data_IF_366122466508
#
_entry.id   IF_366122466508
#
_cell.length_a   1.000
_cell.length_b   1.000
_cell.length_c   1.000
_cell.angle_alpha   90.00
_cell.angle_beta   90.00
_cell.angle_gamma   90.00
#
_symmetry.space_group_name_H-M   'P 1'
#
loop_
_entity.id
_entity.type
_entity.pdbx_description
1 polymer ?
#
# COMPACT_ATOMS: atom_id res chain seq x y z
N UNK A 1 -50.80 -5.89 7.97
CA UNK A 1 -50.74 -7.81 7.66
C UNK A 1 -49.50 -7.84 7.16
N UNK A 2 -48.63 -8.46 8.28
CA UNK A 2 -47.32 -9.42 8.14
C UNK A 2 -47.25 -11.09 7.51
N UNK A 3 -46.21 -11.29 6.82
CA UNK A 3 -45.82 -12.98 6.39
C UNK A 3 -46.09 -13.63 7.40
N UNK A 4 -46.00 -13.30 8.76
CA UNK A 4 -46.14 -13.70 10.11
C UNK A 4 -47.54 -14.75 10.23
N UNK A 5 -48.23 -13.88 9.97
CA UNK A 5 -49.97 -14.56 9.95
C UNK A 5 -50.50 -15.06 9.17
N UNK A 6 -49.74 -15.13 7.30
CA UNK A 6 -49.86 -16.09 6.54
C UNK A 6 -49.28 -17.06 6.65
N UNK A 7 -48.31 -17.33 7.40
CA UNK A 7 -47.21 -18.41 7.75
C UNK A 7 -48.20 -19.24 9.02
N UNK A 8 -48.41 -18.06 10.09
CA UNK A 8 -49.32 -18.81 11.02
C UNK A 8 -50.21 -19.65 10.52
N UNK A 9 -51.07 -19.50 9.84
CA UNK A 9 -52.43 -19.68 9.42
C UNK A 9 -52.28 -20.89 8.29
N UNK A 10 -51.05 -21.09 7.32
CA UNK A 10 -50.53 -22.29 6.55
C UNK A 10 -49.99 -23.34 7.16
N UNK A 11 -49.45 -23.00 8.55
CA UNK A 11 -49.08 -23.87 9.19
C UNK A 11 -50.11 -24.57 10.36
N UNK A 12 -51.13 -23.37 10.63
CA UNK A 12 -52.56 -23.93 11.23
C UNK A 12 -52.99 -25.25 10.19
N UNK A 13 -53.00 -25.04 9.06
CA UNK A 13 -53.58 -25.78 8.64
C UNK A 13 -53.03 -27.09 7.89
N UNK A 14 -51.89 -27.19 8.61
CA UNK A 14 -51.13 -28.87 8.59
C UNK A 14 -49.96 -28.62 7.47
N UNK A 15 -49.82 -27.44 6.39
CA UNK A 15 -48.92 -27.25 5.77
C UNK A 15 -49.20 -27.82 4.33
N UNK A 16 -50.43 -27.66 4.04
CA UNK A 16 -50.97 -28.27 2.65
C UNK A 16 -50.09 -27.71 1.42
N UNK A 17 -50.54 -28.79 0.53
CA UNK A 17 -49.95 -28.03 -0.88
C UNK A 17 -49.77 -27.16 -1.55
N UNK A 18 -49.36 -26.44 -2.17
CA UNK A 18 -50.13 -25.08 -2.71
C UNK A 18 -50.32 -25.24 -4.05
N UNK A 19 -51.67 -25.44 -4.51
CA UNK A 19 -51.90 -25.49 -6.05
C UNK A 19 -51.58 -24.52 -6.64
N UNK A 20 -50.58 -24.94 -8.06
CA UNK A 20 -49.98 -23.41 -8.73
C UNK A 20 -49.18 -22.59 -8.22
N UNK A 21 -48.63 -22.98 -7.31
CA UNK A 21 -47.85 -21.82 -6.94
C UNK A 21 -49.01 -20.79 -6.29
N UNK A 22 -49.72 -20.83 -5.72
CA UNK A 22 -50.32 -19.17 -5.72
C UNK A 22 -51.81 -19.79 -4.54
N UNK A 23 -51.95 -21.09 -4.58
CA UNK A 23 -53.04 -21.03 -3.47
C UNK A 23 -53.06 -22.52 -2.58
N UNK A 24 -53.73 -21.76 -1.33
CA UNK A 24 -53.85 -23.10 -0.71
C UNK A 24 -54.79 -23.29 -0.01
N UNK A 25 -55.50 -24.58 0.64
CA UNK A 25 -56.47 -25.01 1.35
C UNK A 25 -56.76 -25.80 2.40
N UNK A 26 -57.58 -25.54 3.70
CA UNK A 26 -57.72 -26.92 4.20
C UNK A 26 -58.85 -26.18 5.11
N UNK A 27 -58.97 -26.78 6.31
CA UNK A 27 -59.68 -26.99 7.83
C UNK A 27 -58.54 -26.60 8.82
N UNK A 28 -58.92 -25.97 9.92
CA UNK A 28 -58.05 -25.79 10.97
C UNK A 28 -59.07 -25.63 11.66
N UNK A 29 -59.00 -25.83 13.47
CA UNK A 29 -59.31 -25.29 14.20
C UNK A 29 -58.69 -23.94 15.28
N UNK A 30 -59.58 -23.07 15.20
CA UNK A 30 -59.03 -21.69 15.56
C UNK A 30 -58.94 -21.47 17.25
N UNK A 31 -57.55 -21.52 17.50
CA UNK A 31 -56.51 -20.79 18.48
C UNK A 31 -56.66 -19.20 18.47
N UNK A 32 -56.48 -18.95 19.64
CA UNK A 32 -56.48 -17.25 20.32
C UNK A 32 -55.27 -16.87 19.13
N UNK A 33 -54.28 -16.94 18.73
CA UNK A 33 -53.46 -16.79 17.92
C UNK A 33 -54.06 -16.49 16.68
N UNK A 34 -54.25 -17.53 15.90
CA UNK A 34 -54.31 -18.25 14.80
C UNK A 34 -55.92 -17.25 14.38
N UNK A 35 -57.05 -17.05 15.49
CA UNK A 35 -58.00 -15.74 15.21
C UNK A 35 -57.97 -14.62 14.87
N UNK A 36 -56.42 -14.16 16.10
CA UNK A 36 -56.19 -12.96 15.74
C UNK A 36 -55.22 -12.88 13.92
N UNK A 37 -54.42 -14.03 13.61
CA UNK A 37 -54.29 -13.76 12.32
C UNK A 37 -54.94 -13.76 11.01
N UNK A 38 -55.87 -14.55 10.98
CA UNK A 38 -56.82 -14.82 10.38
C UNK A 38 -58.03 -13.55 10.21
N UNK A 39 -58.24 -13.26 11.39
CA UNK A 39 -59.07 -11.51 11.20
C UNK A 39 -58.53 -10.51 10.40
N UNK A 40 -57.16 -10.71 10.50
CA UNK A 40 -56.00 -9.61 9.85
C UNK A 40 -55.94 -9.73 8.44
N UNK A 41 -56.21 -11.07 8.13
CA UNK A 41 -55.86 -11.68 7.23
C UNK A 41 -57.38 -11.55 6.02
N UNK A 42 -58.60 -11.83 6.89
CA UNK A 42 -59.89 -11.28 6.33
C UNK A 42 -60.15 -9.19 6.09
N UNK A 43 -59.63 -8.78 7.11
CA UNK A 43 -59.65 -7.65 6.84
C UNK A 43 -58.65 -6.82 5.94
N UNK A 44 -58.14 -7.39 5.23
CA UNK A 44 -56.90 -7.16 4.09
C UNK A 44 -57.90 -6.73 2.62
N UNK A 45 -57.92 -6.16 1.73
CA UNK A 45 -58.38 -5.68 1.04
C UNK A 45 -57.93 -5.45 -0.28
N UNK A 46 -56.50 -5.90 -0.03
CA UNK A 46 -55.58 -6.70 -1.33
C UNK A 46 -54.41 -5.89 -1.75
N UNK A 47 -53.82 -5.41 -0.83
CA UNK A 47 -52.39 -4.94 -0.55
C UNK A 47 -51.03 -6.06 -0.45
N UNK A 48 -51.77 -7.27 0.77
CA UNK A 48 -50.82 -8.18 1.56
C UNK A 48 -50.08 -9.21 0.90
N UNK A 49 -49.30 -10.12 1.60
CA UNK A 49 -48.38 -11.29 0.86
C UNK A 49 -49.65 -12.34 0.34
N UNK A 50 -50.42 -11.84 0.90
CA UNK A 50 -51.63 -13.40 0.65
C UNK A 50 -53.51 -12.91 0.98
N UNK A 51 -54.11 -13.09 -0.04
CA UNK A 51 -55.66 -13.23 0.24
C UNK A 51 -56.52 -14.11 0.55
N UNK A 52 -57.58 -13.78 1.03
CA UNK A 52 -58.47 -14.37 1.52
C UNK A 52 -59.56 -14.88 0.51
N UNK A 53 -59.58 -16.17 -0.50
CA UNK A 53 -60.51 -15.93 -1.45
C UNK A 53 -62.05 -16.80 -0.87
N UNK A 54 -61.69 -17.75 -0.24
CA UNK A 54 -63.09 -18.60 0.17
C UNK A 54 -62.87 -19.20 2.00
N UNK A 55 -63.58 -18.77 2.70
CA UNK A 55 -63.39 -18.55 4.06
C UNK A 55 -64.97 -19.34 4.57
N UNK A 56 -65.39 -20.04 5.30
CA UNK A 56 -66.23 -20.66 5.84
C UNK A 56 -66.13 -21.45 7.44
N UNK A 57 -66.92 -20.63 8.33
CA UNK A 57 -66.72 -21.08 9.74
C UNK A 57 -68.06 -21.62 10.15
N UNK A 58 -68.56 -23.14 10.46
CA UNK A 58 -69.17 -23.18 10.90
C UNK A 58 -70.53 -23.29 9.64
N UNK A 59 -70.77 -23.64 8.64
CA UNK A 59 -71.47 -23.44 7.57
C UNK A 59 -71.51 -22.13 7.23
N UNK A 60 -71.38 -20.99 7.92
CA UNK A 60 -71.23 -19.10 7.90
C UNK A 60 -70.25 -19.05 6.78
N UNK A 61 -70.31 -18.39 5.36
CA UNK A 61 -69.08 -17.99 4.93
C UNK A 61 -69.04 -16.37 5.30
N UNK A 62 -67.57 -16.29 5.44
CA UNK A 62 -66.99 -15.42 6.88
C UNK A 62 -66.18 -13.97 5.43
N UNK A 63 -66.36 -14.58 4.70
CA UNK A 63 -66.04 -13.27 3.34
C UNK A 63 -67.46 -12.32 3.21
N UNK A 64 -68.46 -12.43 3.14
CA UNK A 64 -70.00 -12.18 3.12
C UNK A 64 -70.12 -11.70 4.05
N UNK A 65 -69.94 -12.14 5.13
CA UNK A 65 -70.95 -12.08 6.66
C UNK A 65 -69.91 -11.89 7.64
N UNK A 66 -69.91 -10.74 8.42
CA UNK A 66 -68.55 -10.53 9.18
C UNK A 66 -69.45 -11.30 10.73
N UNK A 67 -68.25 -12.58 11.02
CA UNK A 67 -68.61 -13.19 12.29
C UNK A 67 -67.45 -13.13 12.94
N UNK A 68 -68.07 -12.85 14.33
CA UNK A 68 -66.43 -13.34 15.44
C UNK A 68 -66.12 -14.62 15.15
N UNK A 69 -64.81 -14.82 15.31
CA UNK A 69 -64.24 -15.80 15.27
C UNK A 69 -63.63 -16.30 16.38
N UNK A 70 -64.60 -17.50 17.06
CA UNK A 70 -64.24 -17.98 18.57
C UNK A 70 -63.13 -18.77 18.80
N UNK A 71 -63.04 -18.87 19.73
CA UNK A 71 -61.49 -20.18 20.07
C UNK A 71 -62.20 -21.70 19.89
N UNK A 72 -61.54 -22.26 19.35
CA UNK A 72 -62.31 -24.08 18.91
C UNK A 72 -63.55 -23.92 17.89
N UNK A 73 -63.66 -22.99 16.99
CA UNK A 73 -64.51 -23.18 15.63
C UNK A 73 -63.65 -23.97 14.48
N UNK A 74 -64.24 -24.25 13.69
CA UNK A 74 -63.92 -24.93 12.92
C UNK A 74 -63.79 -24.00 10.97
N UNK A 75 -62.57 -23.39 10.73
CA UNK A 75 -62.52 -22.85 9.55
C UNK A 75 -62.08 -23.48 8.55
N UNK A 76 -62.75 -23.40 7.28
CA UNK A 76 -62.94 -23.96 5.96
C UNK A 76 -62.19 -22.25 5.75
N UNK A 77 -60.66 -22.48 4.77
CA UNK A 77 -59.85 -21.41 4.38
C UNK A 77 -59.58 -21.68 2.99
N UNK A 78 -59.47 -21.26 1.83
CA UNK A 78 -58.51 -20.81 0.93
C UNK A 78 -58.17 -19.56 0.76
N UNK A 79 -56.35 -19.81 0.76
CA UNK A 79 -55.89 -18.49 0.81
C UNK A 79 -54.87 -18.42 -0.59
N UNK A 80 -55.13 -17.17 -1.50
CA UNK A 80 -54.25 -17.09 -2.57
C UNK A 80 -53.39 -15.89 -2.14
N UNK A 81 -51.62 -16.67 -2.38
CA UNK A 81 -50.39 -16.05 -2.65
C UNK A 81 -50.38 -14.92 -3.42
N UNK A 82 -50.13 -13.88 -2.97
CA UNK A 82 -49.58 -12.33 -4.02
C UNK A 82 -48.41 -12.92 -4.96
N UNK A 83 -49.11 -13.02 -5.93
CA UNK A 83 -47.30 -13.29 -7.08
C UNK A 83 -46.16 -12.56 -7.21
N UNK A 84 -46.05 -11.17 -6.66
CA UNK A 84 -45.72 -9.65 -6.87
C UNK A 84 -45.61 -9.39 -5.82
N UNK A 85 -45.70 -9.51 -4.23
CA UNK A 85 -45.28 -9.20 -2.85
C UNK A 85 -43.42 -9.27 -2.92
N UNK A 86 -42.96 -8.49 -2.25
CA UNK A 86 -41.81 -8.83 -2.48
C UNK A 86 -41.74 -9.85 -0.81
N UNK A 87 -42.36 -9.73 0.08
CA UNK A 87 -42.46 -11.10 1.00
C UNK A 87 -43.12 -12.11 0.36
N UNK A 88 -42.32 -13.30 -0.12
CA UNK A 88 -42.69 -14.54 -0.68
C UNK A 88 -42.74 -15.70 0.13
N UNK A 89 -43.56 -16.90 -0.43
CA UNK A 89 -43.34 -17.90 -0.49
C UNK A 89 -42.37 -18.87 -1.01
N UNK A 90 -41.47 -19.95 -0.59
CA UNK A 90 -40.90 -20.70 -1.97
C UNK A 90 -40.85 -21.86 -1.46
N UNK A 91 -40.84 -22.69 -2.92
CA UNK A 91 -40.61 -23.86 -2.77
C UNK A 91 -39.72 -24.64 -2.05
N UNK A 92 -38.28 -24.36 -2.39
CA UNK A 92 -37.53 -24.78 -1.82
C UNK A 92 -36.11 -23.53 -1.80
N UNK A 93 -35.10 -23.83 -1.23
CA UNK A 93 -33.76 -22.98 -1.43
C UNK A 93 -33.60 -22.87 -2.79
N UNK A 94 -33.87 -23.91 -3.45
CA UNK A 94 -33.05 -23.48 -4.98
C UNK A 94 -34.20 -22.85 -5.75
N UNK A 95 -35.28 -22.67 -5.07
CA UNK A 95 -36.49 -21.38 -5.73
C UNK A 95 -36.29 -19.95 -5.44
N UNK A 96 -35.44 -20.35 -3.63
CA UNK A 96 -35.25 -18.94 -3.65
C UNK A 96 -34.00 -18.42 -3.90
N UNK A 97 -33.57 -19.29 -4.80
CA UNK A 97 -31.60 -18.94 -5.07
C UNK A 97 -31.87 -18.31 -6.10
N UNK A 98 -33.04 -18.79 -7.01
CA UNK A 98 -33.60 -18.50 -8.38
C UNK A 98 -34.11 -17.29 -7.95
N UNK A 99 -34.49 -15.96 -7.22
CA UNK A 99 -35.32 -14.87 -7.26
C UNK A 99 -34.26 -13.89 -8.08
N UNK A 100 -34.39 -12.86 -8.53
CA UNK A 100 -33.50 -11.67 -9.02
C UNK A 100 -33.13 -11.05 -7.61
N UNK A 101 -33.59 -10.81 -6.42
CA UNK A 101 -32.88 -10.55 -5.16
C UNK A 101 -31.62 -10.51 -5.06
N UNK A 102 -31.40 -12.60 -4.71
CA UNK A 102 -30.62 -13.04 -4.04
C UNK A 102 -29.76 -12.50 -5.23
N UNK A 103 -30.01 -12.97 -6.30
CA UNK A 103 -28.51 -12.73 -7.87
C UNK A 103 -28.05 -11.41 -7.44
N UNK A 104 -29.26 -10.78 -6.93
CA UNK A 104 -28.43 -9.11 -7.01
C UNK A 104 -27.69 -8.87 -5.35
N UNK A 105 -27.49 -9.68 -4.89
CA UNK A 105 -26.92 -10.06 -3.28
C UNK A 105 -28.12 -9.15 -2.50
N UNK A 106 -29.08 -9.15 -2.49
CA UNK A 106 -30.00 -9.12 -1.40
C UNK A 106 -30.87 -9.98 -1.00
N UNK A 107 -30.72 -9.86 0.31
CA UNK A 107 -31.69 -10.80 1.08
C UNK A 107 -33.09 -10.08 1.66
N UNK A 108 -34.42 -10.86 1.07
CA UNK A 108 -35.79 -10.13 1.61
C UNK A 108 -35.72 -10.22 2.93
N UNK A 109 -36.63 -8.85 3.43
CA UNK A 109 -36.54 -8.80 4.75
C UNK A 109 -37.14 -10.19 5.20
N UNK A 110 -38.63 -10.23 4.82
CA UNK A 110 -39.32 -11.57 5.07
C UNK A 110 -39.49 -12.87 4.05
N UNK A 111 -39.30 -14.09 4.36
CA UNK A 111 -39.76 -15.14 3.43
C UNK A 111 -40.09 -16.52 3.77
N UNK A 112 -40.59 -17.31 3.05
CA UNK A 112 -40.60 -18.61 3.82
C UNK A 112 -40.53 -19.89 2.68
N UNK A 113 -39.79 -20.57 3.25
CA UNK A 113 -39.12 -21.63 2.62
C UNK A 113 -40.26 -23.01 2.77
N UNK A 114 -40.94 -23.70 2.12
CA UNK A 114 -41.79 -24.60 1.88
C UNK A 114 -41.43 -26.28 3.18
N UNK A 115 -40.33 -26.56 2.11
CA UNK A 115 -39.63 -27.52 1.82
C UNK A 115 -39.56 -27.94 3.38
N UNK A 116 -39.06 -27.08 4.07
CA UNK A 116 -38.15 -26.54 5.21
C UNK A 116 -39.10 -26.53 6.29
N UNK A 117 -40.45 -26.29 6.56
CA UNK A 117 -41.44 -25.22 7.30
C UNK A 117 -40.09 -24.23 8.17
N UNK A 118 -39.28 -23.25 7.33
CA UNK A 118 -38.31 -22.29 7.63
C UNK A 118 -39.08 -21.10 7.24
N UNK A 119 -39.11 -20.48 8.38
CA UNK A 119 -39.60 -18.98 8.28
C UNK A 119 -38.63 -18.06 8.96
N UNK A 120 -38.65 -16.91 8.14
CA UNK A 120 -37.15 -15.99 8.49
C UNK A 120 -38.27 -14.62 8.30
N UNK A 121 -37.96 -13.96 9.69
CA UNK A 121 -38.36 -12.87 9.61
C UNK A 121 -37.30 -11.73 11.00
N UNK A 122 -37.23 -10.33 10.38
CA UNK A 122 -36.28 -9.50 11.44
C UNK A 122 -37.07 -9.45 12.51
N UNK A 123 -37.93 -9.62 13.11
CA UNK A 123 -38.77 -8.88 14.12
C UNK A 123 -39.54 -9.84 14.57
N UNK A 124 -39.65 -11.24 14.16
CA UNK A 124 -39.92 -12.54 14.75
C UNK A 124 -39.23 -13.78 15.06
N UNK A 125 -40.16 -14.88 15.95
CA UNK A 125 -38.46 -16.15 15.65
C UNK A 125 -38.11 -16.51 14.15
N UNK A 126 -37.27 -16.85 14.39
CA UNK A 126 -35.78 -17.50 13.34
C UNK A 126 -36.01 -18.72 13.21
N UNK A 127 -36.48 -19.41 12.32
CA UNK A 127 -36.55 -21.18 12.40
C UNK A 127 -35.07 -21.83 12.28
N UNK A 128 -34.21 -20.74 11.32
CA UNK A 128 -33.44 -21.56 11.18
C UNK A 128 -31.95 -20.35 10.79
N UNK A 129 -31.77 -19.77 12.09
CA UNK A 129 -30.51 -18.40 11.94
C UNK A 129 -29.07 -18.78 11.28
N UNK A 130 -28.56 -20.25 11.29
CA UNK A 130 -27.58 -20.04 10.51
C UNK A 130 -27.71 -20.58 8.80
N UNK A 131 -28.72 -20.82 8.77
CA UNK A 131 -29.40 -20.87 6.98
C UNK A 131 -29.41 -19.63 6.82
N UNK A 132 -29.60 -18.35 7.55
CA UNK A 132 -29.86 -16.67 7.22
C UNK A 132 -28.29 -16.11 6.94
N UNK A 133 -27.39 -16.48 8.10
CA UNK A 133 -26.16 -16.25 8.03
C UNK A 133 -25.47 -16.36 7.09
N UNK A 134 -25.84 -17.65 6.13
CA UNK A 134 -24.98 -18.29 4.92
C UNK A 134 -25.68 -17.57 4.05
N UNK A 135 -27.07 -17.13 3.86
CA UNK A 135 -27.83 -16.45 2.78
C UNK A 135 -27.66 -14.96 2.91
N UNK A 136 -26.84 -14.44 3.54
CA UNK A 136 -26.20 -13.38 4.03
C UNK A 136 -25.18 -12.97 3.77
N UNK A 137 -24.55 -13.87 3.94
CA UNK A 137 -22.70 -14.32 3.85
C UNK A 137 -22.53 -14.46 1.74
N UNK A 138 -23.31 -15.46 1.10
CA UNK A 138 -23.12 -15.56 -0.11
C UNK A 138 -23.53 -14.06 -0.57
N UNK A 139 -25.02 -12.77 -0.26
CA UNK A 139 -25.09 -11.92 -0.81
C UNK A 139 -24.50 -10.97 -0.86
N UNK A 140 -23.13 -11.24 0.45
CA UNK A 140 -22.44 -9.75 0.86
C UNK A 140 -21.22 -10.27 -0.40
N UNK A 141 -21.32 -11.67 -0.73
CA UNK A 141 -19.97 -11.90 -1.67
C UNK A 141 -20.22 -11.20 -2.90
N UNK A 142 -21.69 -11.56 -3.54
CA UNK A 142 -22.11 -11.45 -4.79
C UNK A 142 -22.27 -9.75 -5.28
N UNK A 143 -22.66 -8.95 -3.53
CA UNK A 143 -22.67 -7.72 -3.95
C UNK A 143 -20.89 -7.20 -3.53
N UNK A 144 -20.11 -7.84 -3.26
CA UNK A 144 -18.73 -7.12 -2.82
C UNK A 144 -17.82 -7.60 -4.42
N UNK A 145 -18.48 -8.30 -5.35
CA UNK A 145 -18.15 -8.90 -6.29
C UNK A 145 -18.42 -8.03 -7.47
N UNK A 146 -19.91 -7.66 -7.26
CA UNK A 146 -20.24 -6.87 -7.93
C UNK A 146 -19.83 -5.39 -8.03
N UNK A 147 -19.06 -4.65 -6.96
CA UNK A 147 -18.86 -3.40 -6.74
C UNK A 147 -16.74 -3.37 -6.98
N UNK A 148 -16.49 -4.65 -6.89
CA UNK A 148 -15.08 -5.20 -7.61
C UNK A 148 -15.05 -4.77 -9.13
N UNK A 149 -16.12 -5.84 -9.83
CA UNK A 149 -16.26 -5.67 -11.56
C UNK A 149 -16.06 -4.65 -12.24
N UNK A 150 -15.11 -4.76 -13.51
CA UNK A 150 -14.97 -3.52 -14.23
C UNK A 150 -16.38 -3.16 -14.90
N UNK A 151 -17.22 -4.12 -15.61
CA UNK A 151 -18.43 -4.22 -15.55
C UNK A 151 -19.46 -5.12 -14.76
N UNK A 152 -20.90 -4.65 -15.02
CA UNK A 152 -21.51 -5.79 -14.74
C UNK A 152 -23.15 -5.12 -15.04
N UNK A 153 -24.13 -6.55 -15.39
CA UNK A 153 -25.41 -5.85 -16.17
C UNK A 153 -26.21 -5.40 -15.36
N UNK A 154 -26.57 -4.38 -15.39
CA UNK A 154 -27.70 -3.73 -14.30
C UNK A 154 -28.96 -3.60 -14.48
N UNK A 155 -29.25 -3.74 -15.83
CA UNK A 155 -30.31 -3.00 -16.66
C UNK A 155 -30.89 -3.71 -17.37
N UNK A 156 -31.25 -4.83 -17.54
CA UNK A 156 -31.89 -6.11 -17.99
C UNK A 156 -32.78 -6.80 -16.96
N UNK A 157 -34.19 -7.00 -17.41
CA UNK A 157 -35.20 -7.75 -15.66
C UNK A 157 -34.56 -9.09 -16.52
N UNK A 158 -34.06 -9.88 -16.81
CA UNK A 158 -33.61 -11.49 -17.37
C UNK A 158 -32.40 -11.61 -17.99
N UNK A 159 -31.40 -10.17 -17.69
CA UNK A 159 -29.69 -10.32 -17.57
C UNK A 159 -29.45 -11.55 -16.83
N UNK A 160 -28.64 -12.48 -17.51
CA UNK A 160 -27.49 -13.22 -16.88
C UNK A 160 -26.40 -11.87 -15.93
N UNK A 161 -26.32 -11.87 -14.57
CA UNK A 161 -26.11 -10.97 -13.70
C UNK A 161 -24.36 -11.71 -14.22
N UNK A 162 -23.71 -11.12 -14.78
CA UNK A 162 -22.92 -11.37 -16.04
C UNK A 162 -21.25 -10.08 -14.95
N UNK A 163 -20.25 -10.55 -14.36
CA UNK A 163 -18.92 -9.79 -13.41
C UNK A 163 -18.08 -10.09 -14.48
N UNK A 164 -17.43 -8.47 -15.24
CA UNK A 164 -16.43 -8.77 -15.67
C UNK A 164 -14.97 -8.15 -15.29
N UNK A 165 -14.12 -8.75 -14.91
CA UNK A 165 -12.73 -8.34 -14.28
C UNK A 165 -11.46 -8.67 -15.09
N UNK A 166 -10.84 -7.68 -15.60
CA UNK A 166 -9.90 -7.66 -16.29
C UNK A 166 -8.59 -7.31 -15.61
N UNK A 167 -7.81 -8.29 -16.05
CA UNK A 167 -6.29 -8.08 -15.18
C UNK A 167 -5.47 -7.54 -16.32
N UNK A 168 -4.63 -6.52 -15.67
CA UNK A 168 -3.51 -5.81 -16.57
C UNK A 168 -2.05 -6.93 -16.42
N UNK A 169 -2.22 -7.61 -17.08
CA UNK A 169 -0.75 -8.63 -17.33
C UNK A 169 0.11 -7.48 -18.47
N UNK A 170 1.44 -7.47 -18.32
CA UNK A 170 2.12 -6.67 -18.92
C UNK A 170 2.26 -6.60 -20.54
N UNK A 171 1.40 -7.71 -20.96
CA UNK A 171 0.88 -7.29 -22.68
C UNK A 171 -0.19 -8.35 -23.28
N UNK A 172 -0.67 -8.96 -22.52
CA UNK A 172 -2.27 -9.39 -22.46
C UNK A 172 -3.41 -9.17 -21.23
N UNK A 173 -4.28 -8.11 -21.61
CA UNK A 173 -5.90 -8.49 -20.89
C UNK A 173 -6.21 -9.58 -20.99
N UNK A 174 -6.07 -10.54 -20.00
CA UNK A 174 -7.09 -11.90 -19.85
C UNK A 174 -8.34 -11.34 -19.37
N UNK A 175 -9.76 -11.17 -20.16
CA UNK A 175 -10.98 -10.93 -19.38
C UNK A 175 -11.50 -12.09 -18.63
N UNK A 176 -11.63 -12.48 -17.57
CA UNK A 176 -12.40 -13.11 -17.01
C UNK A 176 -14.12 -12.73 -16.34
N UNK A 177 -14.95 -13.43 -16.98
CA UNK A 177 -16.64 -13.39 -17.01
C UNK A 177 -16.96 -14.28 -16.09
N UNK A 178 -17.33 -14.14 -15.08
CA UNK A 178 -18.42 -14.52 -13.82
C UNK A 178 -19.69 -14.52 -14.40
N UNK A 179 -20.56 -15.72 -14.48
CA UNK A 179 -21.98 -15.67 -14.28
C UNK A 179 -22.53 -16.11 -13.12
N UNK A 180 -23.60 -15.39 -12.35
CA UNK A 180 -23.92 -15.48 -11.26
C UNK A 180 -24.93 -16.74 -11.35
N UNK A 181 -24.10 -18.18 -11.33
CA UNK A 181 -25.64 -18.88 -11.26
C UNK A 181 -25.37 -19.57 -9.56
N UNK A 182 -26.80 -19.50 -9.01
CA UNK A 182 -26.96 -19.86 -7.48
C UNK A 182 -27.30 -21.47 -7.29
N UNK A 183 -26.45 -22.27 -7.11
CA UNK A 183 -26.92 -23.47 -6.61
C UNK A 183 -26.92 -24.15 -5.19
N UNK A 184 -28.33 -24.89 -4.46
CA UNK A 184 -28.43 -24.84 -3.18
C UNK A 184 -26.70 -25.39 -2.71
N UNK A 185 -26.09 -26.17 -3.46
CA UNK A 185 -24.53 -26.22 -2.48
C UNK A 185 -24.02 -25.42 -2.30
N UNK A 186 -23.94 -24.56 -2.68
CA UNK A 186 -23.05 -23.18 -2.42
C UNK A 186 -23.74 -23.05 -0.69
N UNK A 187 -24.60 -23.13 -0.09
CA UNK A 187 -25.34 -23.05 1.10
C UNK A 187 -24.85 -23.81 2.46
N UNK A 188 -23.64 -24.62 1.71
CA UNK A 188 -22.50 -24.91 2.27
C UNK A 188 -21.30 -25.45 2.38
N UNK A 189 -21.17 -23.71 1.63
CA UNK A 189 -19.98 -23.29 1.66
C UNK A 189 -19.26 -22.29 2.58
N UNK A 190 -17.78 -22.74 2.83
CA UNK A 190 -17.51 -22.06 3.61
C UNK A 190 -17.30 -19.91 3.13
N UNK A 191 -18.03 -19.61 4.17
CA UNK A 191 -18.35 -17.97 3.51
C UNK A 191 -17.96 -17.44 4.56
N UNK A 192 -17.18 -17.54 5.67
CA UNK A 192 -16.83 -17.64 7.12
C UNK A 192 -16.07 -15.78 7.22
N UNK A 193 -14.78 -15.82 6.70
CA UNK A 193 -14.38 -14.93 5.86
C UNK A 193 -13.91 -14.14 5.13
N UNK A 194 -14.89 -13.17 4.68
CA UNK A 194 -15.36 -11.95 3.33
C UNK A 194 -14.19 -11.01 3.45
N UNK A 195 -12.80 -11.34 4.34
CA UNK A 195 -12.12 -10.21 4.95
C UNK A 195 -11.45 -9.12 3.52
N UNK A 196 -11.12 -10.22 2.09
CA UNK A 196 -10.49 -9.67 1.03
C UNK A 196 -11.60 -8.86 0.91
N UNK A 197 -12.90 -9.03 0.97
CA UNK A 197 -13.47 -7.95 0.44
C UNK A 197 -14.04 -6.68 0.93
N UNK A 198 -14.35 -7.00 2.24
CA UNK A 198 -14.41 -5.89 3.14
C UNK A 198 -13.77 -4.95 3.08
N UNK A 199 -12.25 -5.46 3.07
CA UNK A 199 -10.61 -4.55 3.19
C UNK A 199 -10.46 -3.80 1.94
N UNK A 200 -11.00 -4.52 0.65
CA UNK A 200 -10.79 -3.63 -0.66
C UNK A 200 -12.07 -2.66 -1.04
N UNK A 201 -13.12 -2.99 -0.55
CA UNK A 201 -14.25 -1.94 -0.69
C UNK A 201 -14.37 -0.87 0.54
N UNK A 202 -14.13 -0.81 1.70
CA UNK A 202 -13.85 0.07 2.70
C UNK A 202 -13.17 1.15 2.09
N UNK A 203 -13.80 2.63 2.38
CA UNK A 203 -13.50 4.19 2.24
C UNK A 203 -12.60 4.57 2.41
N UNK A 204 -11.82 4.06 3.48
CA UNK A 204 -10.37 4.18 3.94
C UNK A 204 -9.50 3.58 2.54
N UNK A 205 -9.56 2.18 2.63
CA UNK A 205 -8.63 1.62 1.44
C UNK A 205 -8.49 2.78 0.24
N UNK A 206 -9.99 3.08 -0.45
CA UNK A 206 -10.00 3.74 -1.43
C UNK A 206 -9.39 4.99 -1.52
N UNK A 207 -8.57 5.31 -0.72
CA UNK A 207 -7.27 6.31 0.21
C UNK A 207 -6.20 6.36 -0.01
N UNK A 208 -5.66 4.52 0.24
CA UNK A 208 -4.57 4.26 0.26
C UNK A 208 -3.74 4.13 -0.87
N UNK A 209 -2.13 4.93 -0.56
CA UNK A 209 -1.62 4.46 -2.09
C UNK A 209 -1.43 3.17 -2.95
N UNK A 210 -1.65 2.39 -1.93
CA UNK A 210 -1.68 0.60 -2.83
C UNK A 210 -2.83 0.52 -3.35
N UNK A 211 -3.92 0.95 -3.19
CA UNK A 211 -5.57 0.72 -3.66
C UNK A 211 -5.55 -0.09 -4.61
N UNK A 212 -4.76 1.02 -6.13
CA UNK A 212 -5.05 0.34 -7.33
C UNK A 212 -4.14 -1.02 -7.58
N UNK A 213 -3.28 -1.24 -7.23
CA UNK A 213 -2.28 -2.44 -7.19
C UNK A 213 -3.11 -3.47 -6.76
N UNK A 214 -3.46 -3.56 -5.35
CA UNK A 214 -4.13 -4.19 -4.50
C UNK A 214 -4.99 -5.24 -5.15
N UNK A 215 -6.34 -3.80 -5.49
CA UNK A 215 -7.14 -3.72 -6.88
C UNK A 215 -6.49 -5.09 -7.95
N UNK A 216 -5.89 -4.84 -8.81
CA UNK A 216 -4.99 -5.21 -9.44
C UNK A 216 -4.73 -6.72 -9.09
N UNK A 217 -4.13 -7.12 -8.20
CA UNK A 217 -3.70 -8.69 -7.41
C UNK A 217 -4.34 -9.31 -7.36
N UNK A 218 -5.91 -8.22 -6.46
CA UNK A 218 -7.51 -9.09 -6.75
C UNK A 218 -7.68 -9.94 -7.47
N UNK A 219 -8.11 -8.84 -9.35
CA UNK A 219 -8.26 -9.54 -10.49
C UNK A 219 -7.56 -10.68 -11.00
N UNK A 220 -6.16 -10.70 -10.63
CA UNK A 220 -4.72 -11.65 -11.30
C UNK A 220 -5.09 -12.83 -10.54
N UNK A 221 -5.06 -12.65 -9.13
CA UNK A 221 -5.65 -13.91 -7.98
C UNK A 221 -7.07 -14.64 -8.96
N UNK A 222 -8.01 -13.79 -9.11
CA UNK A 222 -8.67 -14.29 -9.47
C UNK A 222 -8.75 -15.19 -11.22
N UNK A 223 -8.19 -14.37 -11.63
CA UNK A 223 -8.10 -14.97 -13.17
C UNK A 223 -7.15 -16.40 -12.62
N UNK A 224 -6.04 -16.54 -12.18
CA UNK A 224 -4.96 -17.96 -11.35
C UNK A 224 -6.22 -18.88 -11.03
N UNK A 225 -7.56 -18.60 -10.31
CA UNK A 225 -7.97 -19.31 -9.58
C UNK A 225 -9.08 -19.96 -10.57
N UNK A 226 -9.97 -19.19 -10.67
CA UNK A 226 -11.01 -19.88 -12.20
C UNK A 226 -10.46 -20.12 -13.60
N UNK A 227 -9.38 -20.10 -13.81
CA UNK A 227 -8.61 -20.22 -14.86
C UNK A 227 -9.07 -21.81 -15.66
N UNK A 228 -9.28 -22.19 -16.67
CA UNK A 228 -10.06 -23.37 -17.42
C UNK A 228 -11.68 -23.39 -17.42
N UNK A 229 -12.22 -22.94 -16.28
CA UNK A 229 -13.58 -23.13 -16.05
C UNK A 229 -14.46 -22.36 -16.76
N UNK A 230 -15.65 -22.73 -17.33
CA UNK A 230 -16.81 -21.73 -18.77
C UNK A 230 -17.03 -20.41 -16.92
N UNK A 231 -17.90 -19.59 -17.23
CA UNK A 231 -18.41 -18.32 -16.91
C UNK A 231 -19.25 -18.68 -15.23
N UNK A 232 -20.47 -19.90 -15.69
CA UNK A 232 -21.28 -20.50 -14.78
C UNK A 232 -20.19 -21.28 -13.87
N UNK A 233 -19.63 -22.04 -14.44
CA UNK A 233 -18.57 -23.12 -13.21
C UNK A 233 -17.96 -22.40 -12.29
N UNK A 234 -17.10 -21.28 -13.08
CA UNK A 234 -16.48 -20.62 -12.12
C UNK A 234 -16.71 -19.22 -11.23
N UNK A 235 -17.48 -18.77 -11.53
CA UNK A 235 -18.98 -18.07 -10.05
C UNK A 235 -19.09 -19.87 -9.08
N UNK A 236 -19.35 -20.54 -9.43
CA UNK A 236 -19.44 -22.26 -8.92
C UNK A 236 -18.54 -22.22 -7.90
N UNK A 237 -17.42 -22.41 -8.54
CA UNK A 237 -16.18 -22.84 -7.72
C UNK A 237 -15.61 -21.63 -7.23
N UNK A 238 -15.77 -20.37 -7.59
CA UNK A 238 -14.99 -19.41 -6.55
C UNK A 238 -15.97 -19.44 -4.91
N UNK A 239 -17.22 -19.54 -5.13
CA UNK A 239 -17.68 -19.33 -3.96
C UNK A 239 -17.89 -20.93 -3.56
N UNK A 240 -18.10 -21.67 -3.79
CA UNK A 240 -17.91 -23.24 -3.04
C UNK A 240 -16.17 -23.19 -2.41
N UNK A 241 -15.10 -22.78 -2.91
CA UNK A 241 -13.56 -22.98 -2.57
C UNK A 241 -13.58 -21.23 -2.21
N UNK A 242 -14.16 -20.16 -1.60
CA UNK A 242 -14.08 -18.95 -1.52
C UNK A 242 -12.08 -19.07 -0.90
N UNK A 243 -12.34 -19.95 1.01
CA UNK A 243 -11.07 -20.20 1.40
C UNK A 243 -9.66 -20.43 0.31
N UNK A 244 -9.79 -21.27 -0.47
CA UNK A 244 -8.41 -21.72 -1.31
C UNK A 244 -8.71 -20.29 -2.28
N UNK A 245 -9.45 -19.01 -2.87
CA UNK A 245 -9.44 -18.35 -3.30
C UNK A 245 -8.59 -17.01 -2.57
N UNK A 246 -8.99 -17.24 -1.16
CA UNK A 246 -8.38 -16.03 -0.43
C UNK A 246 -7.04 -16.98 0.09
N UNK A 247 -6.86 -17.65 -0.16
CA UNK A 247 -4.95 -18.36 0.21
C UNK A 247 -4.45 -17.82 -0.89
N UNK A 248 -4.90 -18.05 -2.50
CA UNK A 248 -4.23 -17.34 -3.53
C UNK A 248 -4.00 -15.70 -3.42
N UNK A 249 -5.14 -15.34 -3.42
CA UNK A 249 -5.08 -13.69 -3.22
C UNK A 249 -3.68 -12.82 -2.05
N UNK A 250 -3.65 -13.84 -0.84
CA UNK A 250 -2.82 -13.55 -0.10
C UNK A 250 -1.32 -13.81 -0.41
N UNK A 251 -1.23 -15.11 -1.22
CA UNK A 251 0.11 -15.41 -1.79
C UNK A 251 0.30 -14.14 -2.74
N UNK A 252 -0.30 -13.90 -3.52
CA UNK A 252 -0.35 -12.75 -5.07
C UNK A 252 0.32 -11.59 -3.93
N UNK A 253 -0.48 -10.91 -3.13
CA UNK A 253 -0.50 -10.48 -2.14
C UNK A 253 0.56 -9.69 -1.54
N UNK A 254 1.57 -11.15 -1.08
CA UNK A 254 2.58 -11.47 -0.56
C UNK A 254 3.82 -11.42 -1.47
N UNK A 255 3.66 -11.68 -2.45
CA UNK A 255 4.36 -11.98 -3.24
C UNK A 255 4.81 -10.56 -3.37
N UNK A 256 3.77 -10.14 -4.53
CA UNK A 256 3.69 -8.02 -4.62
C UNK A 256 4.42 -7.49 -3.73
N UNK A 257 3.93 -7.29 -2.01
CA UNK A 257 4.74 -6.44 -0.86
C UNK A 257 5.90 -7.15 -0.89
N UNK A 258 6.54 -7.83 -0.85
CA UNK A 258 8.14 -8.60 -0.89
C UNK A 258 8.64 -8.05 -1.91
N UNK A 259 8.27 -8.13 -3.29
CA UNK A 259 8.55 -7.44 -4.39
C UNK A 259 8.97 -6.09 -4.11
N UNK A 260 7.70 -5.01 -4.04
CA UNK A 260 7.99 -3.55 -3.38
C UNK A 260 8.80 -3.31 -3.12
N UNK A 261 9.11 -4.39 -1.23
CA UNK A 261 9.90 -4.21 -0.40
C UNK A 261 11.23 -4.41 -0.76
N UNK A 262 11.47 -5.15 -2.11
CA UNK A 262 12.79 -5.15 -2.91
C UNK A 262 12.99 -4.07 -3.75
N UNK A 263 12.10 -3.75 -4.15
CA UNK A 263 12.93 -2.76 -5.15
C UNK A 263 12.81 -0.66 -4.59
N UNK A 264 12.22 -1.15 -3.35
CA UNK A 264 12.42 -0.14 -2.54
C UNK A 264 13.41 0.13 -1.42
N UNK A 265 13.93 -1.13 -1.47
CA UNK A 265 15.46 -1.27 -0.44
C UNK A 265 16.66 -1.01 -1.59
N UNK A 266 16.46 -1.47 -2.67
CA UNK A 266 17.68 -1.21 -3.81
C UNK A 266 17.38 -0.16 -4.35
N UNK A 267 16.48 0.69 -4.57
CA UNK A 267 16.04 2.00 -4.95
C UNK A 267 17.30 2.99 -3.62
N UNK A 268 16.89 2.73 -2.34
CA UNK A 268 17.68 3.01 -0.91
C UNK A 268 19.02 2.94 -1.56
N UNK A 269 19.74 1.83 -1.54
CA UNK A 269 20.74 1.23 -1.64
C UNK A 269 21.44 1.97 -2.50
N UNK A 270 21.31 2.46 -3.68
CA UNK A 270 21.68 3.12 -5.30
C UNK A 270 21.57 4.92 -4.97
N UNK A 271 20.31 5.31 -3.99
CA UNK A 271 20.63 7.10 -3.43
C UNK A 271 21.37 6.79 -2.44
N UNK A 272 21.78 6.06 -1.36
CA UNK A 272 22.95 6.00 -0.64
C UNK A 272 24.11 6.03 -0.86
N UNK A 273 24.50 5.11 -2.59
CA UNK A 273 25.86 4.86 -2.83
C UNK A 273 26.11 6.18 -4.01
N UNK A 274 25.39 7.12 -4.54
CA UNK A 274 25.91 7.95 -5.26
C UNK A 274 25.56 9.52 -4.20
N UNK A 275 25.00 9.50 -3.08
CA UNK A 275 25.25 10.24 -2.34
C UNK A 275 26.42 10.14 -1.59
N UNK A 276 26.98 9.05 -1.05
CA UNK A 276 28.03 8.91 -0.53
C UNK A 276 29.53 8.91 -1.20
N UNK A 277 29.45 8.61 -2.84
CA UNK A 277 30.20 8.82 -4.08
C UNK A 277 30.32 10.81 -4.48
N UNK A 278 29.33 10.76 -4.22
CA UNK A 278 29.11 12.68 -4.45
C UNK A 278 30.05 13.04 -3.70
N UNK A 279 29.86 12.99 -2.33
CA UNK A 279 30.71 13.77 -0.67
C UNK A 279 31.98 13.70 -0.96
N UNK A 280 32.49 12.06 -1.22
CA UNK A 280 33.60 11.79 -1.50
C UNK A 280 34.03 12.58 -2.60
N UNK A 281 33.71 12.74 -4.08
CA UNK A 281 34.21 12.99 -5.30
C UNK A 281 34.46 14.55 -4.78
N UNK A 282 33.69 15.34 -3.99
CA UNK A 282 33.64 17.09 -3.30
C UNK A 282 34.97 16.73 -2.49
N UNK A 283 35.05 16.10 -1.59
CA UNK A 283 36.35 15.90 -0.84
C UNK A 283 37.86 15.84 -1.36
N UNK A 284 37.60 15.18 -2.50
CA UNK A 284 38.55 14.64 -3.65
C UNK A 284 39.05 16.01 -4.71
N UNK A 285 37.86 16.50 -4.68
CA UNK A 285 37.76 17.77 -6.22
C UNK A 285 38.51 18.95 -5.09
N UNK A 286 38.28 19.26 -3.82
CA UNK A 286 38.55 20.15 -3.28
C UNK A 286 40.22 20.11 -2.85
N UNK A 287 40.53 19.46 -2.76
CA UNK A 287 42.33 18.64 -2.58
C UNK A 287 42.54 19.10 -3.80
N UNK A 288 42.28 18.45 -5.23
CA UNK A 288 43.20 18.53 -6.50
C UNK A 288 43.26 20.19 -6.27
N UNK A 289 42.58 20.94 -6.57
CA UNK A 289 42.36 22.18 -6.42
C UNK A 289 43.69 22.96 -5.80
N UNK A 290 43.65 22.26 -4.78
CA UNK A 290 45.26 22.89 -3.76
C UNK A 290 46.02 22.55 -4.08
N UNK A 291 46.34 21.47 -4.62
CA UNK A 291 47.14 20.77 -5.27
C UNK A 291 48.31 21.59 -5.96
N UNK A 292 47.60 22.57 -6.93
CA UNK A 292 48.55 23.55 -7.72
C UNK A 292 49.27 24.40 -7.29
N UNK A 293 48.83 24.77 -5.74
CA UNK A 293 49.99 25.67 -4.72
C UNK A 293 51.03 25.13 -5.13
N UNK A 294 51.29 23.94 -5.03
CA UNK A 294 52.87 23.33 -4.44
C UNK A 294 53.31 23.82 -6.21
N UNK A 295 53.24 24.08 -7.10
CA UNK A 295 53.75 24.40 -8.61
C UNK A 295 54.16 25.97 -7.83
N UNK A 296 53.69 26.55 -7.26
CA UNK A 296 53.25 28.04 -7.31
C UNK A 296 54.64 28.19 -6.35
N UNK A 297 54.34 27.01 -5.31
CA UNK A 297 55.16 27.95 -4.29
C UNK A 297 57.15 26.97 -4.74
N UNK A 298 56.65 26.04 -5.42
CA UNK A 298 58.34 25.79 -6.07
C UNK A 298 59.05 26.86 -6.74
N UNK A 299 57.80 27.79 -7.85
CA UNK A 299 58.16 28.92 -8.16
C UNK A 299 58.70 29.83 -7.81
N UNK A 300 58.29 30.36 -6.41
CA UNK A 300 58.21 31.35 -5.41
C UNK A 300 59.79 31.10 -4.77
N UNK A 301 59.94 30.10 -4.81
CA UNK A 301 61.72 29.30 -4.21
C UNK A 301 62.36 29.86 -4.96
N UNK A 302 62.38 29.48 -6.49
CA UNK A 302 62.95 29.74 -7.53
C UNK A 302 63.14 31.33 -7.74
N UNK A 303 62.32 32.20 -7.67
CA UNK A 303 62.79 33.62 -7.13
C UNK A 303 63.72 33.97 -5.97
N UNK A 304 63.80 33.41 -5.35
CA UNK A 304 64.53 33.39 -3.87
C UNK A 304 66.38 33.71 -4.43
N UNK A 305 66.84 33.06 -5.57
CA UNK A 305 67.92 33.33 -6.20
C UNK A 305 68.22 34.23 -7.09
N UNK A 306 67.22 35.17 -7.96
CA UNK A 306 67.96 36.57 -8.08
C UNK A 306 68.33 36.83 -7.28
N UNK A 307 69.70 37.33 -8.23
CA UNK A 307 71.16 38.42 -8.37
C UNK A 307 70.25 39.74 -7.32
N UNK A 308 69.23 40.34 -7.17
CA UNK A 308 68.88 41.47 -6.74
C UNK A 308 68.12 41.42 -5.74
N UNK A 309 67.71 40.15 -5.15
CA UNK A 309 66.82 39.66 -3.83
C UNK A 309 67.58 40.82 -2.38
N UNK A 310 66.54 41.16 -1.79
CA UNK A 310 66.67 41.43 -0.52
C UNK A 310 66.73 40.21 0.18
N UNK A 311 67.03 40.62 1.46
CA UNK A 311 67.10 39.85 2.66
C UNK A 311 65.53 39.90 3.22
N UNK A 312 64.90 40.86 3.25
CA UNK A 312 63.53 41.37 3.88
C UNK A 312 62.43 40.52 2.44
N UNK A 313 62.69 40.75 1.34
CA UNK A 313 62.24 40.16 0.47
C UNK A 313 62.10 38.46 0.51
N UNK A 314 63.09 37.87 0.22
CA UNK A 314 63.25 36.64 0.72
C UNK A 314 62.91 35.96 2.18
N UNK A 315 62.61 36.85 3.13
CA UNK A 315 62.09 36.53 3.92
C UNK A 315 60.69 36.73 4.67
N UNK A 316 60.12 37.51 3.66
CA UNK A 316 58.95 37.49 2.98
C UNK A 316 58.09 35.94 2.69
N UNK A 317 59.29 35.92 1.46
CA UNK A 317 58.71 34.75 0.88
C UNK A 317 58.53 33.44 1.61
N UNK A 318 59.08 33.40 2.51
CA UNK A 318 59.43 32.29 3.48
C UNK A 318 58.21 32.52 4.87
N UNK A 319 58.10 33.28 4.98
CA UNK A 319 56.97 33.57 5.54
C UNK A 319 55.73 33.37 4.97
N UNK A 320 55.75 33.76 4.10
CA UNK A 320 54.39 33.66 2.90
C UNK A 320 54.13 32.17 2.65
N UNK A 321 54.91 31.20 2.42
CA UNK A 321 55.19 29.84 2.18
C UNK A 321 54.94 29.40 3.84
N UNK A 322 55.14 29.32 4.41
CA UNK A 322 54.83 29.06 5.53
C UNK A 322 53.60 28.92 5.77
N UNK A 323 52.87 30.41 6.13
CA UNK A 323 51.46 30.52 6.11
C UNK A 323 50.53 29.42 5.20
N UNK A 324 51.39 29.56 3.60
CA UNK A 324 50.17 28.61 2.92
C UNK A 324 50.32 27.39 3.22
N UNK A 325 51.45 26.89 4.02
CA UNK A 325 51.75 25.29 4.49
C UNK A 325 50.39 25.25 5.42
N UNK A 326 50.41 26.19 6.47
CA UNK A 326 49.71 25.93 7.51
C UNK A 326 47.92 26.00 7.18
N UNK A 327 47.66 26.96 6.11
CA UNK A 327 46.63 27.33 5.90
C UNK A 327 46.13 25.58 4.74
N UNK A 328 46.79 25.22 4.07
CA UNK A 328 46.79 23.72 3.47
C UNK A 328 46.71 22.95 4.33
N UNK A 329 47.58 22.43 5.62
CA UNK A 329 47.37 21.30 6.54
C UNK A 329 46.07 21.46 6.92
N UNK A 330 45.57 22.75 7.45
CA UNK A 330 44.28 22.94 8.12
C UNK A 330 42.72 22.71 6.77
N UNK A 331 42.78 22.64 5.81
CA UNK A 331 42.14 22.26 4.76
C UNK A 331 41.99 20.92 5.04
N UNK A 332 43.18 20.13 5.32
CA UNK A 332 43.82 18.75 5.12
C UNK A 332 43.14 17.91 6.16
N UNK A 333 42.98 18.44 7.65
CA UNK A 333 42.49 18.57 8.50
C UNK A 333 40.92 18.36 8.63
N UNK A 334 40.14 19.57 8.04
CA UNK A 334 38.75 19.39 7.75
C UNK A 334 38.41 18.35 7.20
N UNK A 335 38.68 18.25 5.80
CA UNK A 335 38.42 17.50 4.58
C UNK A 335 38.88 15.85 5.41
N UNK A 336 40.05 15.29 6.60
CA UNK A 336 39.49 14.55 7.06
C UNK A 336 38.19 14.23 7.95
N UNK A 337 37.93 15.10 8.62
CA UNK A 337 36.30 15.27 9.16
C UNK A 337 35.44 14.94 8.74
N UNK A 338 35.44 15.25 7.77
CA UNK A 338 34.60 15.63 6.05
C UNK A 338 34.55 13.44 5.69
N UNK A 339 35.84 12.61 5.87
CA UNK A 339 35.77 11.64 5.07
C UNK A 339 35.14 10.88 6.55
N UNK A 340 35.61 10.93 7.54
CA UNK A 340 35.27 10.14 8.87
C UNK A 340 34.08 10.69 8.75
N UNK A 341 33.08 11.55 8.66
CA UNK A 341 31.31 11.55 8.66
C UNK A 341 30.86 10.97 7.22
N UNK A 342 31.68 10.73 6.42
CA UNK A 342 31.40 10.04 5.26
C UNK A 342 31.67 8.53 5.98
N UNK A 343 32.39 7.95 6.16
CA UNK A 343 32.38 6.98 6.94
C UNK A 343 31.37 6.16 8.09
N UNK A 344 31.31 7.03 8.61
CA UNK A 344 30.25 7.06 9.92
C UNK A 344 28.79 6.58 9.00
N UNK A 345 28.62 7.21 8.00
CA UNK A 345 27.68 7.87 7.39
C UNK A 345 27.38 6.40 6.63
N UNK A 346 28.44 5.49 5.82
CA UNK A 346 28.21 4.40 5.48
C UNK A 346 27.91 3.22 6.49
N UNK A 347 28.77 2.94 7.34
CA UNK A 347 28.06 2.07 8.70
C UNK A 347 26.89 2.23 8.92
N UNK A 348 26.18 3.42 8.77
CA UNK A 348 25.20 3.14 9.03
C UNK A 348 24.40 2.73 8.44
N UNK A 349 24.48 3.15 7.31
CA UNK A 349 23.60 2.49 5.82
C UNK A 349 23.58 1.38 6.07
N UNK A 350 24.94 0.27 6.12
CA UNK A 350 25.17 -0.98 6.26
C UNK A 350 24.59 -1.60 7.06
N UNK A 351 24.44 -0.76 8.09
CA UNK A 351 23.73 -1.86 9.97
C UNK A 351 22.28 -1.79 9.22
N UNK A 352 21.42 -0.48 8.92
CA UNK A 352 20.20 -0.37 8.27
C UNK A 352 19.29 -1.70 7.71
N UNK A 353 21.06 -2.35 6.48
CA UNK A 353 20.45 -3.40 5.66
C UNK A 353 20.85 -4.86 6.23
N UNK A 354 21.64 -4.70 6.88
CA UNK A 354 22.01 -5.93 7.78
C UNK A 354 21.11 -6.76 8.18
N UNK A 355 20.61 -5.62 9.01
CA UNK A 355 19.13 -6.48 9.87
C UNK A 355 18.02 -7.15 9.02
N UNK A 356 18.33 -6.85 7.91
CA UNK A 356 17.07 -7.23 6.58
C UNK A 356 18.19 -8.44 5.36
N UNK A 357 19.31 -8.80 5.71
CA UNK A 357 19.75 -9.67 4.84
C UNK A 357 20.10 -10.53 3.89
N UNK A 358 19.41 -11.29 4.96
CA UNK A 358 18.33 -13.01 5.03
C UNK A 358 17.11 -13.23 4.45
N UNK A 359 16.73 -11.99 4.23
CA UNK A 359 15.22 -11.67 3.85
C UNK A 359 15.14 -11.31 2.05
N UNK A 360 16.51 -11.10 1.72
CA UNK A 360 16.88 -10.06 0.36
C UNK A 360 17.14 -11.47 -0.33
N UNK A 361 17.03 -11.52 -1.80
CA UNK A 361 17.33 -12.17 -2.92
C UNK A 361 18.67 -12.04 -2.55
N UNK A 362 19.56 -12.90 -3.82
CA UNK A 362 21.00 -13.09 -3.88
C UNK A 362 21.60 -11.71 -4.71
N UNK A 363 20.88 -11.57 -5.22
CA UNK A 363 21.35 -10.66 -6.51
C UNK A 363 21.19 -9.02 -6.06
N UNK A 364 20.25 -8.37 -4.72
CA UNK A 364 20.52 -7.69 -4.32
C UNK A 364 21.78 -7.22 -2.78
N UNK A 365 21.59 -8.47 -2.51
CA UNK A 365 23.10 -9.10 -1.27
C UNK A 365 24.12 -8.41 -1.98
N UNK A 366 24.42 -9.26 -2.88
CA UNK A 366 25.80 -9.29 -4.20
C UNK A 366 26.02 -7.65 -4.32
N UNK A 367 24.96 -6.97 -4.79
CA UNK A 367 24.72 -5.40 -4.92
C UNK A 367 25.22 -4.57 -3.90
N UNK A 368 24.32 -4.80 -2.64
CA UNK A 368 24.92 -4.04 -1.55
C UNK A 368 26.59 -4.18 -1.02
N UNK A 369 27.28 -5.63 -1.22
CA UNK A 369 28.67 -6.20 -0.94
C UNK A 369 29.32 -5.23 -1.64
N UNK A 370 28.96 -5.49 -3.25
CA UNK A 370 29.79 -4.44 -4.74
C UNK A 370 29.72 -3.55 -4.04
N UNK A 371 28.96 -2.47 -3.36
CA UNK A 371 28.53 -1.23 -3.25
C UNK A 371 29.92 -0.74 -1.84
N UNK A 372 29.34 -1.99 -1.01
CA UNK A 372 30.42 -1.54 0.24
C UNK A 372 31.86 -1.65 -0.11
N UNK A 373 31.76 -2.82 -1.01
CA UNK A 373 33.36 -2.66 -1.27
C UNK A 373 34.14 -1.12 -2.22
N UNK A 374 33.16 -0.76 -3.22
CA UNK A 374 33.48 0.26 -3.91
C UNK A 374 34.00 1.64 -3.11
N UNK A 375 32.98 1.55 -1.91
CA UNK A 375 32.73 2.96 -1.30
C UNK A 375 33.80 2.65 -0.24
N UNK A 376 34.17 1.52 0.43
CA UNK A 376 35.48 1.06 1.36
C UNK A 376 36.81 1.64 0.48
N UNK A 377 36.75 1.24 -0.71
CA UNK A 377 38.24 1.20 -1.70
C UNK A 377 38.34 2.52 -2.01
N UNK A 378 37.29 3.53 -1.85
CA UNK A 378 37.39 4.87 -2.49
C UNK A 378 37.96 5.46 -1.04
N UNK A 379 37.01 5.22 0.09
CA UNK A 379 37.44 5.49 1.62
C UNK A 379 38.87 5.96 1.48
N UNK A 380 39.38 4.49 1.67
CA UNK A 380 40.98 4.27 1.93
C UNK A 380 41.28 4.92 1.04
N UNK A 381 41.30 5.34 -0.54
CA UNK A 381 42.13 6.12 -1.67
C UNK A 381 42.25 7.46 -1.23
N UNK A 382 41.01 8.49 -0.73
CA UNK A 382 40.95 9.02 -0.17
C UNK A 382 41.90 9.68 1.03
N UNK A 383 41.51 8.39 1.63
CA UNK A 383 42.25 8.72 3.56
C UNK A 383 44.15 8.50 2.92
N UNK A 384 44.62 8.04 1.62
CA UNK A 384 45.65 7.55 1.45
C UNK A 384 46.50 9.49 0.94
N UNK A 385 45.23 9.68 0.07
CA UNK A 385 45.48 11.22 -0.61
C UNK A 385 45.75 12.58 0.43
N UNK A 386 44.71 12.24 1.21
CA UNK A 386 44.90 13.47 2.42
C UNK A 386 46.39 13.07 3.21
N UNK A 387 46.64 11.91 3.64
CA UNK A 387 48.24 11.40 4.84
C UNK A 387 49.36 11.87 3.73
N UNK A 388 49.18 12.14 2.22
CA UNK A 388 50.46 12.57 1.36
C UNK A 388 50.34 14.15 0.78
N UNK A 389 49.17 14.35 0.89
CA UNK A 389 48.98 16.13 0.79
C UNK A 389 49.50 16.62 2.13
N UNK A 390 48.78 15.78 3.21
CA UNK A 390 49.40 16.68 4.68
C UNK A 390 51.13 16.77 4.62
N UNK A 391 51.75 15.68 4.34
CA UNK A 391 52.74 15.47 4.01
C UNK A 391 53.68 16.56 3.29
N UNK A 392 53.21 16.68 2.29
CA UNK A 392 53.59 17.05 0.70
C UNK A 392 53.76 18.86 0.81
N UNK A 393 52.64 19.67 1.99
CA UNK A 393 52.45 20.79 2.12
C UNK A 393 53.52 21.72 2.44
N UNK A 394 54.52 20.44 3.73
CA UNK A 394 55.05 21.16 4.23
C UNK A 394 56.80 21.28 3.53
N UNK A 395 56.63 20.40 2.29
CA UNK A 395 58.09 20.22 1.48
C UNK A 395 58.74 21.67 1.02
N UNK A 396 57.75 22.44 0.57
CA UNK A 396 58.18 23.89 -0.35
C UNK A 396 58.18 24.42 1.17
N UNK A 397 57.96 24.98 2.29
CA UNK A 397 58.26 25.90 3.19
C UNK A 397 59.10 25.42 3.99
N UNK A 398 59.87 24.06 3.99
CA UNK A 398 60.72 23.19 4.99
C UNK A 398 62.19 23.57 3.53
N UNK A 399 62.29 23.26 2.55
CA UNK A 399 62.80 24.20 1.53
C UNK A 399 63.40 25.44 1.09
N UNK A 400 62.39 26.35 1.45
CA UNK A 400 62.19 27.64 1.57
C UNK A 400 63.25 28.40 2.62
N UNK A 401 62.92 27.59 4.00
CA UNK A 401 63.93 28.02 5.15
C UNK A 401 65.49 27.30 5.02
N UNK A 402 65.50 26.07 4.33
CA UNK A 402 67.01 25.74 4.47
C UNK A 402 67.57 26.74 3.15
N UNK A 403 66.95 27.18 2.12
CA UNK A 403 67.44 27.83 1.16
C UNK A 403 67.94 28.70 1.74
N UNK A 404 66.90 29.53 2.83
CA UNK A 404 67.55 31.48 3.06
C UNK A 404 68.21 30.90 4.33
N UNK A 405 68.23 29.83 5.07
CA UNK A 405 69.47 29.27 6.20
C UNK A 405 70.89 29.49 5.24
N UNK A 406 71.17 28.63 4.23
CA UNK A 406 72.10 28.32 3.51
C UNK A 406 72.66 29.63 2.98
N UNK A 407 71.85 30.54 2.20
CA UNK A 407 71.94 31.92 1.67
C UNK A 407 72.69 32.80 2.89
N UNK A 408 72.48 32.54 3.99
CA UNK A 408 72.79 33.50 4.11
C UNK A 408 73.97 32.81 5.76
N UNK A 409 73.93 31.96 5.49
CA UNK A 409 74.91 31.09 7.01
C UNK A 409 76.53 31.28 6.52
N UNK A 410 76.45 30.97 5.33
CA UNK A 410 77.96 31.08 4.97
C UNK A 410 78.38 32.60 4.21
N UNK A 411 78.68 33.52 5.81
CA UNK A 411 79.69 34.90 5.22
C UNK A 411 79.00 35.66 5.65
N UNK A 412 77.92 36.41 5.11
CA UNK A 412 77.26 37.53 4.32
C UNK A 412 76.75 38.10 5.28
N UNK A 413 76.30 37.53 6.40
CA UNK A 413 75.88 38.61 7.67
C UNK A 413 76.41 39.45 8.77
N UNK A 414 77.49 40.01 7.55
CA UNK A 414 78.44 41.38 8.29
C UNK A 414 78.24 42.27 7.14
N UNK A 415 78.53 41.92 5.82
CA UNK A 415 78.43 42.71 4.41
C UNK A 415 77.19 43.18 4.34
N UNK A 416 75.94 42.68 4.13
CA UNK A 416 74.53 42.66 3.97
C UNK A 416 73.64 43.64 5.02
N UNK A 417 74.08 43.05 6.25
CA UNK A 417 73.51 43.87 7.40
C UNK A 417 73.82 45.31 7.54
N UNK A 418 74.89 45.22 7.16
CA UNK A 418 75.34 47.19 6.95
C UNK A 418 74.66 47.65 5.69
N UNK A 419 74.78 47.18 4.68
CA UNK A 419 74.29 47.89 3.45
C UNK A 419 72.04 47.44 3.48
N UNK A 420 71.64 46.64 4.26
CA UNK A 420 70.59 47.02 4.15
C UNK A 420 69.91 48.01 5.41
N UNK A 421 70.92 48.47 6.68
CA UNK A 421 70.54 49.74 7.33
C UNK A 421 70.71 51.15 6.18
N UNK A 422 71.63 50.95 5.45
CA UNK A 422 72.20 52.17 4.40
C UNK A 422 70.25 52.23 3.76
N UNK A 423 70.10 51.34 3.41
CA UNK A 423 68.83 50.95 2.49
C UNK A 423 67.73 52.02 3.21
N UNK A 424 67.37 50.89 4.21
CA UNK A 424 66.16 51.36 5.48
C UNK A 424 66.47 53.28 5.30
N UNK A 425 67.47 53.57 5.98
CA UNK A 425 68.00 54.54 6.39
C UNK A 425 67.65 55.35 5.37
N UNK A 426 68.24 55.52 4.11
CA UNK A 426 67.89 56.61 2.80
C UNK A 426 66.37 56.78 2.45
N UNK A 427 65.49 55.05 2.83
CA UNK A 427 64.20 55.42 2.36
C UNK A 427 63.16 55.63 3.59
N UNK A 428 63.97 55.76 4.69
CA UNK A 428 62.91 56.76 5.63
C UNK A 428 63.52 58.16 5.42
N UNK A 429 64.41 58.48 5.20
CA UNK A 429 65.22 59.91 4.69
C UNK A 429 64.55 60.56 3.39
N UNK A 430 64.05 59.75 2.18
CA UNK A 430 63.54 60.18 1.26
C UNK A 430 61.98 59.90 1.83
N UNK A 431 61.34 59.78 2.52
CA UNK A 431 60.07 59.44 2.84
C UNK A 431 60.07 60.88 3.64
N UNK A 432 60.62 61.16 4.43
CA UNK A 432 60.58 61.98 5.69
C UNK A 432 61.02 63.29 4.81
N UNK A 433 61.74 63.79 3.55
CA UNK A 433 61.71 64.62 2.58
C UNK A 433 60.38 65.08 1.81
N UNK A 434 59.95 63.81 1.18
CA UNK A 434 58.46 64.07 0.36
C UNK A 434 57.34 64.50 1.65
N UNK A 435 57.49 63.58 2.94
CA UNK A 435 56.21 64.48 3.59
C UNK A 435 56.28 66.04 4.25
N UNK A 436 57.81 66.16 4.29
CA UNK A 436 58.14 67.98 4.51
C UNK A 436 57.94 68.83 3.14
N UNK A 437 57.98 68.54 2.37
CA UNK A 437 58.01 68.98 1.10
C UNK A 437 56.30 69.48 0.28
N UNK A 438 55.17 68.73 1.43
CA UNK A 438 53.76 68.83 1.17
C UNK A 438 53.32 69.62 2.54
N UNK A 439 53.82 70.06 3.28
CA UNK A 439 53.29 70.95 4.14
C UNK A 439 54.19 72.28 4.11
#
# INVERSE_FOLDING_TARGET
MTLDNVVAIYRALGCPDIQKRQFFSGEFVATEETSVAFDALLSNEGGGPARVTEADCDGVNLILNKYDITVGSKITAKIRLAGNSLEKFYASYGDFLSSSSIKQGKVPANFYIIEGDDFFSPEGNIDNEARLEQFNALCEVIRGLQELAHYHDKDVVDAQNKLVFLSAEENKSCPVVLDICLREEMLTADLSDISVLTSLLSDEAKLEAHYEPRKSIFYSSLVEFVAGFSPEVAFCKLVENWPDFTDVYQKNHSTYLSGFAFHKAKKEVAESEIKLAEQLSKVTSELTGKLFSIPVSVAAIVAMFHKDSSLVTNMLVVLGLVLTAILIVGVVINQRNQLESVKQAKEIVEQSIEGKKSSYPDELNDHIDKMSRRLGDNIATAGRWLFVFRTLAWVPALIAVVVFYAQYSNGALIQNTIRSYGILSSMVKTFWSWAVSLL
#
